data_IF_034375860898
#
_entry.id   IF_034375860898
#
_cell.length_a   1.000
_cell.length_b   1.000
_cell.length_c   1.000
_cell.angle_alpha   90.00
_cell.angle_beta   90.00
_cell.angle_gamma   90.00
#
_symmetry.space_group_name_H-M   'P 1'
#
loop_
_entity.id
_entity.type
_entity.pdbx_description
1 polymer ?
#
# COMPACT_ATOMS: atom_id res chain seq x y z
N UNK A 1 5.95 -11.87 -1.98
CA UNK A 1 5.27 -11.43 -1.00
C UNK A 1 5.93 -11.23 -0.03
N UNK A 2 7.12 -11.55 -0.01
CA UNK A 2 7.94 -11.20 0.47
C UNK A 2 9.23 -10.28 0.48
N UNK A 3 8.78 -9.07 0.10
CA UNK A 3 9.00 -8.11 -0.55
C UNK A 3 8.23 -6.30 0.14
N UNK A 4 7.20 -6.85 0.70
CA UNK A 4 6.42 -6.22 1.69
C UNK A 4 7.03 -5.84 3.03
N UNK A 5 7.78 -6.75 3.49
CA UNK A 5 8.58 -6.73 4.92
C UNK A 5 9.88 -5.52 4.30
N UNK A 6 9.96 -5.39 3.37
CA UNK A 6 11.12 -4.09 3.86
C UNK A 6 10.74 -3.22 3.88
N UNK A 7 9.38 -2.66 3.74
CA UNK A 7 8.59 -1.62 4.01
C UNK A 7 8.29 -1.02 5.69
N UNK A 8 7.83 -2.46 6.20
CA UNK A 8 7.57 -2.43 8.00
C UNK A 8 8.66 -2.85 8.48
N UNK A 9 9.64 -3.66 7.93
CA UNK A 9 11.07 -4.17 9.09
C UNK A 9 11.82 -2.75 9.48
N UNK A 10 11.86 -2.17 8.81
CA UNK A 10 12.64 -0.25 9.64
C UNK A 10 11.83 -0.26 10.77
N UNK A 11 10.11 0.20 10.32
CA UNK A 11 9.51 0.73 11.58
C UNK A 11 9.55 -0.11 13.03
N UNK A 12 9.63 -2.02 12.29
CA UNK A 12 9.82 -2.36 13.93
C UNK A 12 11.01 -2.34 14.36
N UNK A 13 11.96 -2.38 13.65
CA UNK A 13 13.39 -1.90 14.11
C UNK A 13 13.63 -1.06 15.27
N UNK A 14 13.46 0.12 14.51
CA UNK A 14 12.89 1.38 15.19
C UNK A 14 12.20 1.39 16.78
N UNK A 15 11.10 1.06 16.69
CA UNK A 15 10.17 0.39 17.66
C UNK A 15 11.11 -0.23 19.01
N UNK A 16 11.70 -1.64 18.16
CA UNK A 16 12.50 -2.55 19.15
C UNK A 16 13.78 -1.86 19.78
N UNK A 17 14.34 -0.72 18.85
CA UNK A 17 15.64 0.12 19.42
C UNK A 17 14.78 1.27 20.74
N UNK A 18 13.81 1.41 20.55
CA UNK A 18 12.85 2.78 21.07
C UNK A 18 12.22 2.00 22.89
N UNK A 19 12.35 0.53 22.62
CA UNK A 19 11.76 -0.44 23.55
C UNK A 19 10.48 -0.05 23.76
N UNK A 20 9.33 0.00 22.29
CA UNK A 20 7.87 0.49 22.53
C UNK A 20 7.25 -0.78 23.12
N UNK A 21 6.37 -0.03 24.02
CA UNK A 21 5.35 -1.24 24.00
C UNK A 21 4.35 -1.67 23.49
N UNK A 22 4.28 -2.74 22.94
CA UNK A 22 2.91 -3.58 22.32
C UNK A 22 2.17 -3.07 22.44
N UNK A 23 0.98 -2.47 21.67
CA UNK A 23 -0.29 -2.20 21.89
C UNK A 23 -0.92 -2.74 20.70
N UNK A 24 -2.61 -2.68 21.15
CA UNK A 24 -3.35 -2.86 20.04
C UNK A 24 -2.96 -1.91 18.67
N UNK A 25 -3.30 -0.73 18.60
CA UNK A 25 -3.55 0.74 17.74
C UNK A 25 -1.86 0.09 17.25
N UNK A 26 -1.23 -0.15 17.94
CA UNK A 26 0.39 -0.11 17.19
C UNK A 26 0.52 -1.19 16.20
N UNK A 27 -0.34 -2.33 16.84
CA UNK A 27 -0.22 -3.51 15.36
C UNK A 27 -1.41 -3.33 14.25
N UNK A 28 -2.12 -2.84 14.76
CA UNK A 28 -2.98 -2.67 13.38
C UNK A 28 -2.29 -1.20 12.50
N UNK A 29 -1.14 -0.29 12.64
CA UNK A 29 -0.63 0.62 12.12
C UNK A 29 0.09 -0.67 11.80
N UNK A 30 1.19 -0.99 12.42
CA UNK A 30 1.77 -2.10 11.41
C UNK A 30 1.52 -2.72 10.39
N UNK A 31 0.31 -3.98 10.93
CA UNK A 31 -0.64 -4.35 9.82
C UNK A 31 -0.73 -4.03 8.58
N UNK A 32 -1.66 -2.37 9.13
CA UNK A 32 -2.07 -2.01 8.08
C UNK A 32 -0.91 -1.28 6.93
N UNK A 33 0.20 -0.85 7.29
CA UNK A 33 1.22 -0.77 6.27
C UNK A 33 1.59 -1.44 5.63
N UNK A 34 1.63 -2.78 6.24
CA UNK A 34 2.31 -4.05 5.78
C UNK A 34 1.36 -4.58 4.39
N UNK A 35 0.04 -4.49 4.50
CA UNK A 35 -0.85 -4.64 3.37
C UNK A 35 -0.94 -3.38 2.55
N UNK A 36 -0.86 -2.11 2.59
CA UNK A 36 -0.65 -1.16 1.89
C UNK A 36 0.71 -1.59 1.33
N UNK A 37 2.35 -1.77 1.65
CA UNK A 37 2.74 -2.11 0.90
C UNK A 37 2.87 -3.23 -0.07
N UNK A 38 1.92 -4.19 0.03
CA UNK A 38 1.53 -5.21 -0.48
C UNK A 38 0.25 -5.10 -1.71
N UNK A 39 -0.36 -3.92 -1.14
CA UNK A 39 -0.98 -3.62 -2.36
C UNK A 39 -0.37 -2.81 -3.33
N UNK A 40 1.03 -1.68 -3.18
CA UNK A 40 1.64 -1.10 -3.73
C UNK A 40 1.97 -2.05 -4.54
N UNK A 41 2.89 -2.95 -4.23
CA UNK A 41 3.80 -3.89 -5.00
C UNK A 41 3.22 -4.57 -6.08
N UNK A 42 1.84 -4.95 -5.44
CA UNK A 42 0.88 -5.89 -6.34
C UNK A 42 0.10 -5.07 -7.60
N UNK A 43 -0.01 -3.64 -7.31
CA UNK A 43 -0.18 -2.67 -8.58
C UNK A 43 0.67 -2.52 -9.18
N UNK A 44 1.66 -2.16 -8.85
CA UNK A 44 3.20 -1.67 -9.29
C UNK A 44 3.31 -3.01 -10.47
N UNK A 45 3.11 -4.19 -10.27
CA UNK A 45 3.90 -5.27 -10.55
C UNK A 45 2.41 -5.85 -12.15
N UNK A 46 1.19 -5.02 -12.32
CA UNK A 46 0.34 -5.01 -13.60
C UNK A 46 0.83 -4.82 -14.78
N UNK A 47 1.60 -3.75 -15.11
CA UNK A 47 1.65 -2.90 -16.07
C UNK A 47 2.82 -3.98 -16.62
N UNK A 48 3.61 -4.68 -16.32
CA UNK A 48 4.46 -5.59 -16.74
C UNK A 48 4.22 -7.28 -16.50
N UNK A 49 2.94 -7.48 -16.70
CA UNK A 49 2.42 -8.61 -16.41
C UNK A 49 3.04 -9.58 -17.96
N UNK A 50 3.04 -8.89 -19.41
CA UNK A 50 3.51 -9.36 -20.53
C UNK A 50 4.90 -9.30 -20.87
N UNK A 51 5.66 -8.50 -20.51
CA UNK A 51 7.01 -8.62 -20.50
C UNK A 51 7.28 -9.45 -19.42
N UNK A 52 7.05 -9.78 -18.49
CA UNK A 52 7.44 -10.55 -17.64
C UNK A 52 7.29 -12.03 -17.68
N UNK A 53 5.84 -12.34 -18.04
CA UNK A 53 5.67 -13.20 -18.72
C UNK A 53 6.97 -13.66 -20.00
N UNK A 54 6.89 -13.05 -20.91
CA UNK A 54 7.68 -13.42 -21.96
C UNK A 54 9.36 -13.37 -21.75
N UNK A 55 9.69 -12.57 -20.22
CA UNK A 55 11.05 -13.08 -19.64
C UNK A 55 11.53 -14.13 -18.62
N UNK A 56 10.01 -14.64 -18.60
CA UNK A 56 10.16 -16.09 -17.07
C UNK A 56 10.09 -15.50 -15.95
N UNK A 57 9.63 -14.39 -15.95
CA UNK A 57 9.99 -13.70 -14.31
C UNK A 57 8.30 -13.78 -13.54
N UNK A 58 8.59 -14.34 -12.17
CA UNK A 58 7.05 -14.40 -12.11
C UNK A 58 7.15 -13.63 -11.06
N UNK A 59 5.95 -12.73 -10.92
CA UNK A 59 5.12 -12.16 -9.77
C UNK A 59 3.59 -12.23 -9.36
N UNK A 60 3.35 -11.27 -8.37
CA UNK A 60 1.36 -11.78 -8.15
C UNK A 60 0.88 -12.11 -9.56
N UNK A 61 0.72 -10.58 -10.44
CA UNK A 61 0.35 -10.27 -11.41
C UNK A 61 0.79 -11.35 -12.31
N UNK A 62 1.96 -11.88 -12.78
CA UNK A 62 2.08 -13.01 -13.40
C UNK A 62 1.12 -14.22 -13.58
N UNK A 63 0.75 -14.56 -12.53
CA UNK A 63 0.53 -15.68 -11.65
C UNK A 63 -1.36 -15.65 -11.58
N UNK A 64 -1.69 -14.55 -11.34
CA UNK A 64 -3.00 -14.49 -11.15
C UNK A 64 -3.77 -13.61 -11.86
N UNK A 65 -2.72 -12.84 -13.03
CA UNK A 65 -3.15 -12.35 -14.03
C UNK A 65 -3.43 -10.57 -13.66
N UNK A 66 -3.26 -9.53 -14.81
CA UNK A 66 -3.49 -8.17 -14.16
C UNK A 66 -4.95 -7.66 -13.31
N UNK A 67 -5.97 -8.24 -14.18
CA UNK A 67 -7.43 -7.62 -13.35
C UNK A 67 -7.70 -8.32 -11.82
N UNK A 68 -7.29 -9.67 -11.34
CA UNK A 68 -7.15 -10.31 -10.09
C UNK A 68 -6.37 -9.48 -9.09
N UNK A 69 -5.29 -8.62 -10.01
CA UNK A 69 -3.93 -8.19 -8.95
C UNK A 69 -4.75 -6.61 -8.78
N UNK A 70 -5.38 -6.15 -9.70
CA UNK A 70 -6.02 -4.95 -9.41
C UNK A 70 -6.58 -4.65 -8.65
N UNK A 71 -8.09 -5.94 -8.39
CA UNK A 71 -8.69 -6.27 -7.25
C UNK A 71 -8.48 -6.55 -5.98
N UNK A 72 -7.39 -7.25 -6.01
CA UNK A 72 -6.42 -7.46 -4.96
C UNK A 72 -5.67 -6.79 -4.54
N UNK A 73 -4.87 -5.50 -5.17
CA UNK A 73 -4.52 -4.16 -4.46
C UNK A 73 -5.61 -4.12 -3.94
N UNK A 74 -6.52 -3.07 -4.62
CA UNK A 74 -7.81 -2.26 -3.92
C UNK A 74 -8.15 -2.99 -2.84
N UNK A 75 -8.28 -4.02 -2.67
CA UNK A 75 -8.96 -4.93 -1.60
C UNK A 75 -8.19 -4.69 -0.16
N UNK A 76 -7.08 -4.84 -0.41
CA UNK A 76 -5.48 -5.17 0.47
C UNK A 76 -5.91 -3.19 1.20
N UNK A 77 -5.60 -2.03 0.22
CA UNK A 77 -5.62 -1.19 0.55
C UNK A 77 -6.99 -0.36 1.59
N UNK A 78 -8.27 -0.87 0.86
CA UNK A 78 -9.30 -1.15 1.87
C UNK A 78 -9.22 -1.78 3.31
N UNK A 79 -8.76 -2.95 3.30
CA UNK A 79 -8.41 -3.37 4.76
C UNK A 79 -7.51 -2.65 5.14
N UNK A 80 -6.60 -2.03 4.55
CA UNK A 80 -5.48 -1.43 5.31
C UNK A 80 -6.32 -0.12 5.96
N UNK A 81 -6.89 0.90 5.29
CA UNK A 81 -7.60 1.95 5.65
C UNK A 81 -8.75 1.81 6.78
N UNK A 82 -9.56 0.54 6.98
CA UNK A 82 -10.26 -0.16 7.91
C UNK A 82 -9.67 -0.25 9.23
N UNK A 83 -8.70 -0.86 9.00
CA UNK A 83 -7.65 -0.92 10.53
C UNK A 83 -6.81 0.13 10.42
N UNK A 84 -7.07 1.38 10.03
CA UNK A 84 -6.61 2.57 10.48
C UNK A 84 -7.47 2.73 11.00
N UNK A 85 -8.80 2.67 11.35
CA UNK A 85 -9.84 3.26 11.99
C UNK A 85 -10.19 2.74 13.31
N UNK A 86 -9.10 1.52 13.76
CA UNK A 86 -9.14 0.88 15.26
C UNK A 86 -7.57 1.82 15.89
N UNK A 87 -7.50 2.65 15.01
CA UNK A 87 -5.84 3.43 15.83
C UNK A 87 -6.16 4.26 16.87
N UNK A 88 -5.28 5.02 17.65
CA UNK A 88 -5.97 6.00 18.69
C UNK A 88 -5.64 7.37 18.03
N UNK A 89 -6.81 8.13 18.01
CA UNK A 89 -6.57 9.43 17.83
C UNK A 89 -5.16 10.17 17.77
N UNK A 90 -4.59 10.42 16.53
CA UNK A 90 -5.17 10.92 15.60
C UNK A 90 -5.20 10.16 13.93
N UNK A 91 -4.71 8.65 14.48
CA UNK A 91 -4.66 7.77 13.25
C UNK A 91 -5.36 7.45 12.78
N UNK A 92 -7.16 7.44 13.00
CA UNK A 92 -7.83 7.01 12.31
C UNK A 92 -7.86 8.33 10.80
N UNK A 93 -7.89 9.62 10.77
CA UNK A 93 -7.17 10.57 9.83
C UNK A 93 -6.47 9.72 8.53
N UNK A 94 -5.63 8.75 8.94
CA UNK A 94 -5.12 8.22 7.76
C UNK A 94 -5.70 7.31 6.89
N UNK A 95 -6.52 6.88 7.51
CA UNK A 95 -7.75 6.11 6.69
C UNK A 95 -8.08 6.86 4.80
N UNK A 96 -8.49 7.99 5.39
CA UNK A 96 -8.64 8.96 4.05
C UNK A 96 -7.27 8.85 2.86
N UNK A 97 -6.23 8.42 3.21
CA UNK A 97 -5.14 8.28 2.46
C UNK A 97 -4.76 7.18 1.59
N UNK A 98 -6.23 6.01 1.93
CA UNK A 98 -5.88 4.74 1.55
C UNK A 98 -6.79 5.17 -0.03
N UNK A 99 -8.13 6.27 0.20
CA UNK A 99 -8.45 6.20 -0.94
C UNK A 99 -8.02 6.84 -1.78
N UNK A 100 -7.00 7.78 -1.73
CA UNK A 100 -6.41 8.06 -3.10
C UNK A 100 -5.98 7.21 -4.35
N UNK A 101 -5.29 5.93 -2.97
CA UNK A 101 -4.63 4.77 -3.96
C UNK A 101 -5.61 4.70 -4.46
N UNK A 102 -7.24 3.87 -4.26
CA UNK A 102 -7.82 3.00 -4.30
C UNK A 102 -8.32 4.24 -6.18
N UNK A 103 -8.88 5.08 -5.73
CA UNK A 103 -9.38 5.71 -6.94
C UNK A 103 -8.40 6.18 -7.76
N UNK A 104 -6.61 5.85 -7.52
CA UNK A 104 -5.76 5.52 -8.39
C UNK A 104 -5.84 4.17 -9.19
N UNK A 105 -6.28 3.41 -8.86
CA UNK A 105 -6.01 1.72 -9.52
C UNK A 105 -7.79 1.78 -9.98
N UNK A 106 -9.04 2.49 -9.44
CA UNK A 106 -10.24 1.97 -9.80
C UNK A 106 -10.26 1.86 -11.41
N UNK A 107 -9.97 2.66 -11.88
CA UNK A 107 -9.76 2.76 -13.40
C UNK A 107 -9.46 1.61 -14.26
N UNK A 108 -8.76 0.93 -13.73
CA UNK A 108 -7.80 -0.55 -14.05
C UNK A 108 -8.88 -1.73 -13.63
N UNK A 109 -10.04 -2.03 -12.95
CA UNK A 109 -10.52 -2.65 -12.46
C UNK A 109 -10.83 -4.17 -13.19
N UNK A 110 -11.10 -3.55 -14.71
CA UNK A 110 -11.32 -4.76 -15.46
C UNK A 110 -10.02 -5.21 -16.69
N UNK A 111 -8.75 -4.21 -16.40
CA UNK A 111 -7.86 -4.30 -16.95
C UNK A 111 -7.60 -6.13 -17.71
N UNK A 112 -7.42 -6.40 -18.74
CA UNK A 112 -6.94 -7.24 -19.70
C UNK A 112 -5.29 -7.64 -19.41
N UNK A 113 -5.28 -8.86 -19.17
CA UNK A 113 -3.79 -9.25 -18.91
C UNK A 113 -2.70 -8.74 -20.79
N UNK A 114 -3.43 -8.58 -22.03
CA UNK A 114 -3.10 -7.78 -23.00
C UNK A 114 -3.11 -6.61 -22.62
N UNK A 115 -3.72 -5.84 -22.47
CA UNK A 115 -3.96 -4.26 -22.27
C UNK A 115 -3.29 -3.72 -20.65
N UNK A 116 -2.58 -5.18 -20.04
CA UNK A 116 -2.20 -4.50 -18.45
C UNK A 116 -0.77 -3.26 -18.87
N UNK A 117 0.07 -2.51 -19.70
CA UNK A 117 0.67 -2.17 -19.75
C UNK A 117 -0.31 -0.30 -19.71
N UNK A 118 -1.51 -0.32 -19.84
CA UNK A 118 -2.20 0.67 -19.80
C UNK A 118 -2.66 0.91 -17.93
N UNK A 119 -2.09 0.20 -16.90
CA UNK A 119 -1.40 0.52 -15.93
C UNK A 119 -0.83 1.59 -15.53
N UNK A 120 0.34 1.67 -16.14
CA UNK A 120 1.58 2.18 -16.44
C UNK A 120 0.93 3.82 -15.94
N UNK A 121 -0.02 4.46 -16.56
CA UNK A 121 -0.76 5.41 -15.90
C UNK A 121 -1.32 5.91 -14.63
N UNK A 122 -2.43 4.45 -14.26
CA UNK A 122 -2.50 4.60 -12.60
C UNK A 122 -0.92 4.37 -11.75
N UNK A 123 0.25 3.61 -11.94
CA UNK A 123 1.62 3.75 -11.23
C UNK A 123 1.71 5.04 -11.39
N UNK A 124 1.92 5.78 -12.65
CA UNK A 124 2.31 7.11 -12.10
C UNK A 124 1.89 8.15 -11.08
N UNK A 125 0.29 8.09 -11.59
CA UNK A 125 -0.20 8.58 -10.48
C UNK A 125 0.17 8.23 -9.02
N UNK A 126 -0.18 6.72 -8.81
CA UNK A 126 0.74 6.06 -7.51
C UNK A 126 1.39 6.75 -6.91
N UNK A 127 2.77 6.71 -8.02
CA UNK A 127 3.79 7.51 -7.31
C UNK A 127 3.15 8.75 -6.96
N UNK A 128 3.10 9.91 -7.76
CA UNK A 128 2.80 11.18 -7.28
C UNK A 128 2.07 11.55 -5.96
N UNK A 129 0.70 10.49 -5.72
CA UNK A 129 0.33 10.39 -4.30
C UNK A 129 1.32 10.40 -3.35
N UNK A 130 2.26 9.23 -3.47
CA UNK A 130 2.75 8.57 -2.21
C UNK A 130 3.38 10.32 -1.61
N UNK A 131 4.20 11.01 -2.65
CA UNK A 131 4.72 11.94 -1.77
C UNK A 131 3.76 12.96 -1.39
N UNK A 132 2.52 12.67 -1.95
CA UNK A 132 1.65 13.96 -0.29
C UNK A 132 1.00 13.64 0.06
N UNK A 133 0.74 12.01 0.04
CA UNK A 133 0.40 11.32 1.15
C UNK A 133 1.76 11.06 2.35
N UNK A 134 2.69 10.51 1.73
CA UNK A 134 3.88 10.64 2.77
C UNK A 134 3.91 12.18 3.46
N UNK A 135 4.23 13.20 2.96
CA UNK A 135 4.37 14.33 3.25
C UNK A 135 2.96 14.29 4.97
N UNK A 136 2.19 14.35 3.97
CA UNK A 136 0.77 14.60 5.57
C UNK A 136 1.08 13.53 5.94
N UNK A 137 1.01 12.28 5.76
CA UNK A 137 1.29 11.44 7.09
C UNK A 137 2.22 11.67 7.96
N UNK A 138 3.30 12.57 7.45
CA UNK A 138 4.44 12.71 8.72
C UNK A 138 4.24 13.84 9.04
N UNK A 139 3.45 14.48 8.64
CA UNK A 139 2.70 15.75 9.14
C UNK A 139 2.06 15.38 10.48
N UNK A 140 0.94 14.49 10.10
CA UNK A 140 -0.16 14.11 10.99
C UNK A 140 1.12 13.00 12.64
N UNK A 141 2.30 12.35 11.95
CA UNK A 141 3.23 12.07 13.24
C UNK A 141 3.10 13.11 13.72
N UNK A 142 3.99 14.37 13.26
CA UNK A 142 4.72 15.86 14.14
C UNK A 142 3.43 16.10 14.91
N UNK A 143 2.17 16.44 14.87
CA UNK A 143 1.30 16.84 15.42
C UNK A 143 0.97 15.68 16.45
N UNK A 144 0.71 14.79 16.42
CA UNK A 144 0.59 13.74 17.14
C UNK A 144 1.56 13.92 18.29
N UNK A 145 2.48 13.82 18.09
CA UNK A 145 3.82 13.76 18.77
C UNK A 145 3.60 15.65 19.70
N UNK A 146 3.63 16.45 19.26
CA UNK A 146 3.63 17.99 19.73
C UNK A 146 2.04 17.76 20.78
N UNK A 147 0.92 17.24 20.32
CA UNK A 147 -0.39 17.35 21.61
C UNK A 147 -0.16 16.54 22.49
N UNK A 148 1.09 15.73 23.02
CA UNK A 148 1.63 14.21 24.11
C UNK A 148 1.96 15.13 25.18
#
# INVERSE_FOLDING_TARGET
MTSSFHFVSPAIYGLALANATVTWPLVAILVAFFLWGMASHAFGAVQDVVPDRAAGIHSIATVIGARATVRLAIGLWVLAGLLMLFTTWPGPLSAVFTISYIIAAAPYWSVSDDDSAVATRGWKSFLGINYAVGFLATMLLIWFASIR
#
